data_IF_593921185706
#
_entry.id   IF_593921185706
#
_cell.length_a   1.000
_cell.length_b   1.000
_cell.length_c   1.000
_cell.angle_alpha   90.00
_cell.angle_beta   90.00
_cell.angle_gamma   90.00
#
_symmetry.space_group_name_H-M   'P 1'
#
loop_
_entity.id
_entity.type
_entity.pdbx_description
1 polymer ?
#
# COMPACT_ATOMS: atom_id res chain seq x y z
N UNK A 1 -3.95 17.38 -30.36
CA UNK A 1 -4.04 18.32 -29.10
C UNK A 1 -5.81 18.95 -29.64
N UNK A 2 -6.93 18.94 -29.24
CA UNK A 2 -7.65 19.57 -29.78
C UNK A 2 -8.47 20.72 -28.88
N UNK A 3 -9.06 21.45 -29.21
CA UNK A 3 -9.99 22.26 -28.38
C UNK A 3 -11.16 22.02 -28.41
N UNK A 4 -11.99 21.95 -27.63
CA UNK A 4 -13.57 21.55 -27.67
C UNK A 4 -14.11 22.71 -26.54
N UNK A 5 -15.29 23.41 -27.59
CA UNK A 5 -16.03 24.39 -26.57
C UNK A 5 -17.90 23.36 -26.06
N UNK A 6 -17.97 23.45 -24.70
CA UNK A 6 -18.92 22.50 -24.30
C UNK A 6 -20.20 23.18 -24.76
N UNK A 7 -20.88 22.47 -25.24
CA UNK A 7 -22.28 22.79 -25.71
C UNK A 7 -23.61 22.85 -24.81
N UNK A 8 -24.72 22.90 -24.84
CA UNK A 8 -25.90 22.78 -24.11
C UNK A 8 -26.04 20.87 -24.37
N UNK A 9 -26.31 20.47 -22.95
CA UNK A 9 -26.80 18.84 -22.95
C UNK A 9 -25.22 18.13 -22.83
N UNK A 10 -24.06 18.66 -23.71
CA UNK A 10 -22.41 17.88 -23.29
C UNK A 10 -22.50 17.01 -21.84
N UNK A 11 -21.65 16.03 -22.05
CA UNK A 11 -21.31 15.23 -20.51
C UNK A 11 -19.86 14.93 -20.75
N UNK A 12 -18.62 14.90 -20.35
CA UNK A 12 -17.82 14.46 -20.39
C UNK A 12 -17.35 12.74 -21.52
N UNK A 13 -18.19 12.20 -20.90
CA UNK A 13 -18.15 10.42 -21.42
C UNK A 13 -18.89 10.84 -22.69
N UNK A 14 -19.62 11.56 -23.16
CA UNK A 14 -20.49 12.05 -24.73
C UNK A 14 -19.49 12.68 -25.45
N UNK A 15 -18.63 13.55 -24.91
CA UNK A 15 -17.26 14.40 -25.54
C UNK A 15 -16.39 12.82 -25.77
N UNK A 16 -16.01 12.34 -24.76
CA UNK A 16 -15.54 11.21 -25.01
C UNK A 16 -15.20 10.04 -25.96
N UNK A 17 -16.83 9.82 -26.23
CA UNK A 17 -17.31 8.63 -27.24
C UNK A 17 -16.78 9.54 -28.30
N UNK A 18 -17.34 10.61 -28.50
CA UNK A 18 -17.54 11.71 -29.98
C UNK A 18 -16.18 11.96 -30.73
N UNK A 19 -14.98 11.73 -29.57
CA UNK A 19 -13.98 12.11 -30.20
C UNK A 19 -13.11 11.06 -30.64
N UNK A 20 -13.27 9.58 -29.58
CA UNK A 20 -12.80 8.84 -29.31
C UNK A 20 -12.01 8.94 -28.38
N UNK A 21 -11.79 9.32 -27.26
CA UNK A 21 -10.63 9.09 -26.18
C UNK A 21 -11.39 9.08 -24.63
N UNK A 22 -10.32 8.53 -23.61
CA UNK A 22 -10.75 8.63 -22.39
C UNK A 22 -11.36 9.65 -22.48
N UNK A 23 -12.80 9.14 -21.24
CA UNK A 23 -13.00 10.33 -20.38
C UNK A 23 -12.48 10.98 -19.42
N UNK A 24 -11.40 10.04 -18.97
CA UNK A 24 -10.17 10.02 -17.66
C UNK A 24 -9.14 11.31 -18.34
N UNK A 25 -9.12 11.36 -19.40
CA UNK A 25 -7.83 12.12 -20.12
C UNK A 25 -8.53 13.67 -20.11
N UNK A 26 -9.94 13.36 -20.58
CA UNK A 26 -10.62 14.76 -20.48
C UNK A 26 -10.78 15.22 -19.19
N UNK A 27 -10.99 14.59 -18.21
CA UNK A 27 -10.89 14.87 -16.62
C UNK A 27 -9.68 15.68 -16.21
N UNK A 28 -8.76 14.68 -16.69
CA UNK A 28 -7.24 14.67 -16.56
C UNK A 28 -7.21 16.26 -16.87
N UNK A 29 -6.94 16.00 -18.38
CA UNK A 29 -6.21 17.46 -18.55
C UNK A 29 -7.25 19.25 -18.56
N UNK A 30 -8.52 19.02 -17.75
CA UNK A 30 -9.41 20.49 -17.72
C UNK A 30 -9.18 20.46 -16.11
N UNK A 31 -8.91 19.48 -15.28
CA UNK A 31 -8.98 19.56 -13.97
C UNK A 31 -10.26 20.11 -13.49
N UNK A 32 -11.21 18.59 -13.80
CA UNK A 32 -12.75 19.03 -13.54
C UNK A 32 -13.08 17.91 -12.38
N UNK A 33 -13.06 18.89 -11.64
CA UNK A 33 -14.07 18.06 -10.26
C UNK A 33 -15.16 17.28 -10.25
N UNK A 34 -15.34 16.14 -9.64
CA UNK A 34 -16.35 15.04 -9.41
C UNK A 34 -17.35 16.01 -8.98
N UNK A 35 -18.81 16.00 -9.48
CA UNK A 35 -19.14 15.08 -10.18
C UNK A 35 -19.03 15.38 -11.72
N UNK A 36 -18.00 16.26 -12.11
CA UNK A 36 -17.59 16.58 -13.77
C UNK A 36 -18.86 17.31 -14.43
N UNK A 37 -18.90 18.44 -13.49
CA UNK A 37 -19.91 19.54 -14.23
C UNK A 37 -19.00 20.38 -15.62
N UNK A 38 -19.88 20.63 -16.47
CA UNK A 38 -19.26 21.09 -17.55
C UNK A 38 -19.78 22.57 -17.12
N UNK A 39 -19.53 23.81 -17.95
CA UNK A 39 -20.45 24.97 -18.20
C UNK A 39 -19.94 25.22 -19.58
N UNK A 40 -21.23 25.78 -20.22
CA UNK A 40 -21.36 25.95 -21.75
C UNK A 40 -20.45 26.78 -22.12
N UNK A 41 -19.97 26.66 -23.13
CA UNK A 41 -19.01 27.78 -23.22
C UNK A 41 -17.62 27.39 -22.73
N UNK A 42 -17.28 26.54 -21.85
CA UNK A 42 -16.24 26.07 -21.48
C UNK A 42 -15.42 25.53 -22.56
N UNK A 43 -13.94 26.09 -22.87
CA UNK A 43 -12.75 25.24 -23.32
C UNK A 43 -12.26 24.11 -22.79
N UNK A 44 -12.70 22.88 -23.63
CA UNK A 44 -11.77 21.32 -22.62
C UNK A 44 -10.38 21.18 -23.78
N UNK A 45 -9.73 21.11 -23.00
CA UNK A 45 -8.52 20.36 -23.92
C UNK A 45 -8.50 18.90 -23.89
N UNK A 46 -8.67 18.60 -25.46
CA UNK A 46 -8.72 17.54 -25.58
C UNK A 46 -7.13 16.48 -26.09
N UNK A 47 -7.25 15.54 -25.70
CA UNK A 47 -5.83 14.68 -26.37
C UNK A 47 -6.21 13.81 -26.65
N UNK A 48 -5.99 13.25 -27.82
CA UNK A 48 -6.16 11.48 -28.56
C UNK A 48 -4.48 11.23 -28.00
N UNK A 49 -4.94 10.38 -26.99
CA UNK A 49 -3.60 9.34 -26.88
C UNK A 49 -2.54 8.70 -28.00
N UNK A 50 -2.03 9.52 -28.42
CA UNK A 50 -1.19 8.72 -30.11
C UNK A 50 -0.26 7.77 -29.52
N UNK A 51 -0.78 6.54 -29.72
CA UNK A 51 -0.17 5.20 -29.55
C UNK A 51 1.48 5.33 -29.91
N UNK A 52 1.95 6.48 -30.77
CA UNK A 52 3.23 7.21 -30.74
C UNK A 52 4.23 7.75 -29.73
N UNK A 53 3.30 7.64 -28.67
CA UNK A 53 3.86 7.83 -27.58
C UNK A 53 4.35 6.40 -26.93
N UNK A 54 6.09 6.29 -27.15
CA UNK A 54 6.98 5.15 -26.53
C UNK A 54 6.08 4.60 -25.76
N UNK A 55 4.87 3.49 -25.35
CA UNK A 55 4.62 2.71 -23.90
C UNK A 55 5.74 2.85 -23.20
N UNK A 56 6.38 3.46 -22.46
CA UNK A 56 6.82 3.84 -21.93
C UNK A 56 7.94 2.52 -21.63
N UNK A 57 8.99 2.31 -21.93
CA UNK A 57 9.59 0.86 -22.33
C UNK A 57 9.58 0.50 -20.95
N UNK A 58 8.59 -0.65 -20.01
CA UNK A 58 8.57 -0.80 -18.76
C UNK A 58 9.20 -0.82 -17.96
N UNK A 59 9.46 0.92 -17.13
CA UNK A 59 9.99 0.66 -16.21
C UNK A 59 9.08 0.98 -15.67
N UNK A 60 8.67 -0.56 -14.78
CA UNK A 60 7.41 -0.56 -13.88
C UNK A 60 8.07 0.16 -13.02
N UNK A 61 6.99 1.61 -12.71
CA UNK A 61 7.55 2.23 -11.65
C UNK A 61 6.20 1.98 -10.97
N UNK A 62 6.75 0.46 -9.75
CA UNK A 62 5.35 0.41 -8.12
C UNK A 62 5.27 1.89 -7.88
N UNK A 63 4.26 2.12 -8.27
CA UNK A 63 3.48 3.13 -6.68
C UNK A 63 3.05 2.71 -5.79
N UNK A 64 2.89 2.67 -4.25
CA UNK A 64 2.62 2.21 -3.46
C UNK A 64 1.91 3.17 -2.65
N UNK A 65 0.40 2.99 -1.91
CA UNK A 65 -0.07 4.28 -0.91
C UNK A 65 -0.69 3.43 0.35
N UNK A 66 -0.54 4.29 1.57
CA UNK A 66 -0.84 3.53 2.71
C UNK A 66 -2.56 4.65 2.85
N UNK A 67 -3.42 3.53 3.07
CA UNK A 67 -4.37 3.91 3.31
C UNK A 67 -5.06 3.57 5.03
N UNK A 68 -5.69 4.19 5.51
CA UNK A 68 -6.53 3.70 6.74
C UNK A 68 -7.99 3.68 6.53
N UNK A 69 -8.51 3.21 7.10
CA UNK A 69 -10.07 2.85 6.90
C UNK A 69 -10.84 4.08 7.44
N UNK A 70 -10.80 4.95 7.64
CA UNK A 70 -11.21 5.88 7.87
C UNK A 70 -10.56 7.05 6.81
N UNK A 71 -9.98 6.77 5.39
CA UNK A 71 -9.90 7.34 4.20
C UNK A 71 -11.36 7.96 3.50
N UNK A 72 -10.99 9.23 3.26
CA UNK A 72 -12.11 9.90 2.06
C UNK A 72 -12.32 8.58 1.31
N UNK A 73 -13.45 8.40 0.64
CA UNK A 73 -13.86 8.02 -0.54
C UNK A 73 -13.46 8.38 -1.47
N UNK A 74 -13.46 9.77 -1.88
CA UNK A 74 -13.13 10.38 -2.99
C UNK A 74 -11.41 10.63 -3.09
N UNK A 75 -10.87 10.82 -2.14
CA UNK A 75 -9.67 10.53 -2.19
C UNK A 75 -9.12 8.75 -2.96
N UNK A 76 -9.48 8.27 -2.27
CA UNK A 76 -9.25 6.47 -2.54
C UNK A 76 -9.61 6.70 -3.96
N UNK A 77 -10.41 6.95 -4.56
CA UNK A 77 -11.16 6.49 -5.84
C UNK A 77 -10.31 7.37 -6.79
N UNK A 78 -9.83 8.46 -6.14
CA UNK A 78 -9.39 9.50 -7.58
C UNK A 78 -7.47 9.19 -7.40
N UNK A 79 -7.14 7.67 -6.12
CA UNK A 79 -5.68 7.41 -5.98
C UNK A 79 -5.57 6.62 -6.47
N UNK A 80 -5.67 5.65 -6.63
CA UNK A 80 -6.05 4.33 -6.72
C UNK A 80 -5.63 3.67 -8.38
N UNK A 81 -6.27 4.49 -9.45
CA UNK A 81 -5.61 4.69 -10.81
C UNK A 81 -4.26 4.39 -10.96
N UNK A 82 -3.72 5.53 -10.21
CA UNK A 82 -2.06 5.55 -10.34
C UNK A 82 -1.18 4.82 -9.16
N UNK A 83 -2.13 3.93 -8.56
CA UNK A 83 -1.16 3.04 -7.23
C UNK A 83 -1.03 1.39 -8.15
N UNK A 84 0.07 0.77 -7.84
CA UNK A 84 0.08 -0.93 -8.08
C UNK A 84 -0.16 -1.00 -6.78
N UNK A 85 0.04 -0.86 -5.57
CA UNK A 85 -0.40 -1.23 -4.14
C UNK A 85 -1.19 -0.16 -3.41
N UNK A 86 -2.07 -0.75 -2.64
CA UNK A 86 -2.70 -0.04 -1.66
C UNK A 86 -2.45 -1.13 -0.19
N UNK A 87 -1.59 -0.29 0.47
CA UNK A 87 -0.96 -0.96 2.00
C UNK A 87 -2.65 -0.45 2.77
N UNK A 88 -3.22 -1.13 3.52
CA UNK A 88 -3.99 -1.11 4.56
C UNK A 88 -3.52 -1.11 5.44
N UNK A 89 -3.79 -0.07 6.50
CA UNK A 89 -3.27 -0.05 7.71
C UNK A 89 -4.67 -0.09 8.44
N UNK A 90 -4.23 -1.02 10.16
CA UNK A 90 -3.14 -2.12 9.59
C UNK A 90 -3.93 -3.28 10.76
N UNK A 91 -3.25 -4.38 10.35
CA UNK A 91 -3.78 -5.70 11.59
C UNK A 91 -2.58 -5.43 12.28
N UNK A 92 -3.15 -5.59 13.46
CA UNK A 92 -2.00 -5.70 14.89
C UNK A 92 -2.02 -7.27 15.44
N UNK A 93 -0.96 -7.84 16.65
CA UNK A 93 -1.25 -9.30 16.81
C UNK A 93 -1.80 -9.14 18.37
N UNK A 94 -1.79 -10.25 18.78
CA UNK A 94 -1.37 -10.40 20.52
C UNK A 94 -0.09 -11.27 21.02
N UNK A 95 0.30 -11.44 22.08
CA UNK A 95 1.40 -11.90 22.37
C UNK A 95 1.50 -13.46 22.28
N UNK A 96 0.31 -14.21 22.29
CA UNK A 96 0.28 -15.69 21.30
C UNK A 96 0.00 -15.81 20.22
N UNK A 97 0.22 -14.24 19.03
CA UNK A 97 0.35 -14.61 17.74
C UNK A 97 -1.02 -14.64 16.75
N UNK A 98 -2.30 -13.81 17.90
CA UNK A 98 -3.63 -14.27 17.28
C UNK A 98 -3.55 -12.41 16.21
N UNK A 99 -4.35 -12.47 15.13
CA UNK A 99 -4.10 -11.84 14.07
C UNK A 99 -5.31 -10.68 14.88
N UNK A 100 -5.26 -8.96 14.87
CA UNK A 100 -6.00 -8.66 15.51
C UNK A 100 -6.10 -7.41 14.17
N UNK A 101 -7.30 -7.34 13.33
CA UNK A 101 -7.85 -6.63 12.09
C UNK A 101 -8.23 -5.15 12.92
N UNK A 102 -8.29 -4.22 12.21
CA UNK A 102 -8.60 -2.90 12.44
C UNK A 102 -10.28 -2.40 12.92
N UNK A 103 -10.00 -1.79 13.48
CA UNK A 103 -11.55 -1.22 14.49
C UNK A 103 -12.14 -0.92 13.67
N UNK A 104 -11.56 -0.68 12.22
CA UNK A 104 -12.89 0.07 11.37
C UNK A 104 -13.27 -0.89 10.11
N UNK A 105 -13.99 -1.53 9.59
CA UNK A 105 -14.14 -2.09 8.35
C UNK A 105 -13.41 -1.74 6.77
N UNK A 106 -12.81 -2.49 6.92
CA UNK A 106 -11.26 -1.93 5.38
C UNK A 106 -11.83 -2.85 4.19
N UNK A 107 -13.03 -3.55 4.26
CA UNK A 107 -13.80 -4.34 3.07
C UNK A 107 -13.86 -3.73 1.85
N UNK A 108 -14.30 -2.09 2.33
CA UNK A 108 -14.03 -1.48 1.44
C UNK A 108 -12.97 -0.50 0.22
N UNK A 109 -11.93 -0.95 1.02
CA UNK A 109 -10.93 -0.62 0.58
C UNK A 109 -9.95 -1.80 -0.51
N UNK A 110 -10.40 -3.05 0.37
CA UNK A 110 -10.05 -3.94 -1.15
C UNK A 110 -10.86 -4.38 -1.67
N UNK A 111 -11.91 -3.94 -1.68
CA UNK A 111 -12.93 -4.02 -2.91
C UNK A 111 -12.63 -2.63 -3.90
N UNK A 112 -11.78 -1.80 -3.84
CA UNK A 112 -12.27 -0.47 -4.42
C UNK A 112 -10.57 -0.52 -5.23
N UNK A 113 -9.32 -0.95 -4.30
CA UNK A 113 -8.12 -1.54 -4.92
C UNK A 113 -8.08 -2.57 -5.78
N UNK A 114 -9.03 -3.85 -5.90
CA UNK A 114 -9.20 -4.64 -6.85
C UNK A 114 -9.99 -4.26 -7.92
N UNK A 115 -10.72 -3.31 -7.52
CA UNK A 115 -11.61 -3.01 -8.64
C UNK A 115 -10.98 -1.94 -9.60
N UNK A 116 -9.68 -1.45 -9.09
CA UNK A 116 -8.63 -0.45 -9.72
C UNK A 116 -7.59 -1.07 -10.33
N UNK A 117 -7.53 -2.28 -10.45
CA UNK A 117 -6.20 -3.45 -10.54
C UNK A 117 -4.98 -2.87 -9.72
N UNK A 118 -5.66 -2.49 -8.45
CA UNK A 118 -4.25 -2.11 -7.64
C UNK A 118 -4.68 -3.68 -6.58
N UNK A 119 -3.29 -3.61 -6.07
CA UNK A 119 -3.31 -4.87 -5.12
C UNK A 119 -3.25 -4.38 -3.81
N UNK A 120 -4.33 -4.86 -3.26
CA UNK A 120 -4.29 -4.32 -1.52
C UNK A 120 -3.70 -5.69 -0.77
N UNK A 121 -2.73 -4.87 -0.10
CA UNK A 121 -1.86 -5.50 0.98
C UNK A 121 -1.80 -5.17 2.09
N UNK A 122 -1.80 -6.18 3.20
CA UNK A 122 -2.07 -6.23 4.48
C UNK A 122 -1.16 -5.87 5.14
N UNK A 123 -1.27 -4.62 5.49
CA UNK A 123 0.27 -4.50 6.63
C UNK A 123 -0.13 -4.74 7.72
N UNK A 124 0.81 -5.42 8.24
CA UNK A 124 1.38 -6.24 9.86
C UNK A 124 1.95 -5.00 10.97
N UNK A 125 1.60 -4.25 11.87
CA UNK A 125 1.73 -3.94 12.44
C UNK A 125 1.74 -4.26 13.91
N UNK A 126 2.94 -3.76 14.99
CA UNK A 126 3.30 -4.33 16.41
C UNK A 126 1.84 -3.43 17.35
N UNK A 127 0.73 -3.14 16.93
CA UNK A 127 0.00 -2.83 17.71
C UNK A 127 -1.20 -3.97 18.30
N UNK A 128 -1.15 -3.76 19.49
CA UNK A 128 -1.54 -4.37 20.47
C UNK A 128 -3.51 -4.30 20.45
N UNK A 129 -3.99 -5.01 21.30
CA UNK A 129 -5.15 -5.06 21.53
C UNK A 129 -6.15 -3.79 21.67
N UNK A 130 -5.19 -3.13 22.60
CA UNK A 130 -5.63 -1.25 23.15
C UNK A 130 -5.04 -0.82 22.14
N UNK A 131 -4.93 -1.00 20.32
CA UNK A 131 -4.26 -0.03 19.44
C UNK A 131 -3.09 0.62 19.82
N UNK A 132 -2.81 0.37 20.66
CA UNK A 132 -0.83 1.10 20.90
C UNK A 132 0.27 -0.26 20.12
N UNK A 133 1.33 0.66 19.76
CA UNK A 133 2.79 0.15 19.61
C UNK A 133 3.22 -0.28 20.64
N UNK A 134 3.74 -1.54 20.38
CA UNK A 134 4.74 -1.92 21.08
C UNK A 134 5.69 -2.86 20.97
N UNK A 135 7.25 -2.41 21.11
CA UNK A 135 8.24 -3.77 21.09
C UNK A 135 8.07 -4.99 21.54
N UNK A 136 7.81 -4.64 22.81
CA UNK A 136 7.13 -6.03 24.02
C UNK A 136 6.29 -7.25 22.56
N UNK A 137 5.95 -6.69 21.82
CA UNK A 137 5.21 -7.73 21.33
C UNK A 137 5.59 -8.23 19.96
N UNK A 138 6.98 -7.54 19.40
CA UNK A 138 7.42 -7.74 18.46
C UNK A 138 8.10 -9.35 19.12
N UNK A 139 9.11 -8.65 20.27
CA UNK A 139 9.78 -9.93 21.06
C UNK A 139 9.45 -10.71 21.26
N UNK A 140 8.03 -11.08 21.98
CA UNK A 140 7.18 -11.87 22.23
C UNK A 140 6.86 -12.64 21.07
N UNK A 141 6.27 -12.36 20.04
CA UNK A 141 6.10 -13.44 18.90
C UNK A 141 7.28 -13.68 17.68
N UNK A 142 8.42 -12.69 17.90
CA UNK A 142 9.69 -13.51 17.07
C UNK A 142 10.71 -14.18 17.70
N UNK A 143 10.44 -14.57 18.96
CA UNK A 143 10.85 -15.68 19.76
C UNK A 143 10.36 -16.73 20.10
N UNK A 144 8.66 -16.64 19.87
CA UNK A 144 7.77 -17.46 20.15
C UNK A 144 7.78 -18.34 18.83
N UNK A 145 7.97 -19.78 18.23
CA UNK A 145 7.50 -20.43 17.45
C UNK A 145 6.15 -20.69 17.07
N UNK A 146 5.69 -21.09 18.42
CA UNK A 146 4.05 -21.39 18.29
C UNK A 146 2.89 -19.91 18.30
N UNK A 147 3.65 -18.90 18.94
CA UNK A 147 3.39 -17.99 18.56
C UNK A 147 3.02 -17.03 17.15
N UNK A 148 4.59 -17.21 16.44
CA UNK A 148 4.69 -17.07 15.52
C UNK A 148 4.13 -17.76 14.20
N UNK A 149 4.07 -19.32 14.16
CA UNK A 149 3.10 -20.14 13.09
C UNK A 149 1.63 -19.36 13.46
N UNK A 150 0.98 -19.93 14.54
CA UNK A 150 -0.20 -19.18 14.61
C UNK A 150 -0.51 -17.80 13.80
N UNK A 151 0.50 -16.91 13.98
CA UNK A 151 0.11 -15.60 13.75
C UNK A 151 0.24 -15.95 11.78
N UNK A 152 1.35 -16.30 11.16
CA UNK A 152 1.59 -16.70 10.47
C UNK A 152 0.06 -17.55 9.37
N UNK A 153 -0.20 -18.45 10.41
CA UNK A 153 -1.95 -19.14 9.70
C UNK A 153 -2.56 -18.38 10.11
N UNK A 154 -3.10 -17.22 10.65
CA UNK A 154 -4.08 -16.17 10.50
C UNK A 154 -3.83 -15.28 9.46
N UNK A 155 -2.65 -14.97 9.33
CA UNK A 155 -2.18 -13.82 8.25
C UNK A 155 -2.78 -14.54 6.46
N UNK A 156 -1.90 -16.05 6.69
CA UNK A 156 -2.42 -16.66 5.33
C UNK A 156 -4.25 -16.84 5.12
N UNK A 157 -4.42 -16.86 6.44
CA UNK A 157 -5.71 -16.96 6.21
C UNK A 157 -6.44 -15.82 5.98
N UNK A 158 -6.06 -14.55 6.56
CA UNK A 158 -7.27 -13.25 5.95
C UNK A 158 -6.42 -13.09 4.27
N UNK A 159 -5.46 -13.48 4.12
CA UNK A 159 -5.12 -13.20 2.16
C UNK A 159 -5.83 -14.11 1.27
N UNK A 160 -6.24 -15.13 1.93
CA UNK A 160 -6.99 -16.17 1.23
C UNK A 160 -8.73 -15.76 1.25
N UNK A 161 -9.15 -15.36 2.47
CA UNK A 161 -10.15 -15.14 2.69
C UNK A 161 -10.86 -13.97 2.30
N UNK A 162 -10.65 -13.03 2.36
CA UNK A 162 -10.74 -11.32 2.03
C UNK A 162 -10.17 -11.05 0.98
N UNK A 163 -8.70 -12.17 0.10
CA UNK A 163 -8.22 -11.62 -1.08
C UNK A 163 -7.18 -10.54 -1.12
N UNK A 164 -6.57 -10.03 -0.02
CA UNK A 164 -4.87 -9.59 -0.19
C UNK A 164 -4.47 -10.49 -1.24
N UNK A 165 -3.29 -9.31 -1.65
CA UNK A 165 -2.27 -9.97 -2.62
C UNK A 165 -1.02 -9.23 -2.45
N UNK A 166 -0.72 -9.65 -0.56
CA UNK A 166 1.15 -9.26 -0.24
C UNK A 166 0.75 -9.24 0.93
N UNK A 167 2.13 -8.66 1.52
CA UNK A 167 2.03 -8.58 3.19
C UNK A 167 2.96 -7.51 3.26
N UNK A 168 2.96 -6.55 4.12
CA UNK A 168 3.70 -5.39 4.59
C UNK A 168 4.01 -5.48 6.14
N UNK A 169 4.84 -6.01 6.07
CA UNK A 169 5.59 -5.79 7.93
C UNK A 169 5.98 -4.39 8.34
N UNK A 170 5.50 -3.86 9.04
CA UNK A 170 5.71 -2.56 9.46
C UNK A 170 6.30 -2.17 11.00
N UNK A 171 7.15 -2.79 11.11
CA UNK A 171 7.45 -3.48 12.33
C UNK A 171 8.52 -2.35 12.58
N UNK A 172 8.34 -1.58 14.13
CA UNK A 172 9.73 -0.18 14.25
C UNK A 172 10.34 -0.36 15.49
N UNK A 173 11.07 0.11 15.84
CA UNK A 173 11.57 0.22 17.51
C UNK A 173 11.76 -1.81 17.76
N UNK A 174 12.02 -2.00 16.98
CA UNK A 174 12.69 -3.33 16.80
C UNK A 174 14.75 -3.97 18.35
N UNK A 175 14.36 -4.51 19.75
CA UNK A 175 15.33 -4.55 20.38
C UNK A 175 16.54 -5.12 19.57
N UNK A 176 17.48 -4.46 19.79
CA UNK A 176 18.99 -5.10 19.52
C UNK A 176 19.30 -6.37 19.21
N UNK A 177 18.53 -6.77 20.81
CA UNK A 177 19.13 -8.86 20.65
C UNK A 177 17.48 -9.10 19.76
N UNK A 178 16.58 -8.84 19.32
CA UNK A 178 15.90 -9.42 18.18
C UNK A 178 15.92 -9.17 17.02
N UNK A 179 17.02 -8.67 16.31
CA UNK A 179 17.58 -8.42 15.06
C UNK A 179 17.43 -9.77 14.31
N UNK A 180 18.15 -10.91 14.64
CA UNK A 180 18.19 -12.14 14.15
C UNK A 180 16.72 -12.69 14.18
N UNK A 181 16.53 -12.87 15.20
CA UNK A 181 14.49 -13.68 15.57
C UNK A 181 14.07 -12.77 14.59
N UNK A 182 13.92 -11.57 14.39
CA UNK A 182 12.91 -10.63 13.33
C UNK A 182 13.30 -10.98 11.86
N UNK A 183 14.65 -11.11 11.56
CA UNK A 183 14.61 -11.59 10.49
C UNK A 183 14.61 -13.15 9.90
N UNK A 184 14.52 -13.84 10.65
CA UNK A 184 13.94 -15.19 10.57
C UNK A 184 12.01 -15.16 10.51
N UNK A 185 11.82 -14.25 11.30
CA UNK A 185 10.55 -14.01 11.53
C UNK A 185 9.99 -13.60 10.02
N UNK A 186 10.77 -12.45 9.05
CA UNK A 186 10.21 -12.01 7.53
C UNK A 186 10.11 -13.32 7.30
N UNK A 187 11.17 -13.79 7.11
CA UNK A 187 11.81 -15.21 5.99
C UNK A 187 10.84 -15.83 6.00
N UNK A 188 10.27 -16.31 7.12
CA UNK A 188 8.95 -17.62 7.62
C UNK A 188 7.59 -17.22 6.76
N UNK A 189 7.45 -15.98 7.33
CA UNK A 189 6.23 -14.84 6.50
C UNK A 189 6.45 -15.16 5.15
N UNK A 190 7.41 -14.51 4.71
CA UNK A 190 7.88 -14.63 3.01
C UNK A 190 7.40 -16.05 2.76
N UNK A 191 8.47 -17.20 3.32
CA UNK A 191 7.87 -18.26 2.68
C UNK A 191 5.96 -18.73 2.53
N UNK A 192 5.61 -18.89 3.41
CA UNK A 192 4.26 -18.80 3.71
C UNK A 192 3.24 -17.99 3.03
N UNK A 193 3.67 -17.13 2.68
CA UNK A 193 3.26 -15.51 1.70
C UNK A 193 3.37 -16.29 0.40
N UNK A 194 4.36 -16.17 -0.46
CA UNK A 194 5.27 -16.86 -1.43
C UNK A 194 4.22 -17.63 -1.65
N UNK A 195 3.90 -18.78 -1.26
CA UNK A 195 3.10 -20.08 -1.59
C UNK A 195 1.89 -19.90 -1.94
N UNK A 196 1.57 -18.74 -1.38
CA UNK A 196 0.31 -18.04 -1.81
C UNK A 196 0.35 -17.49 -3.53
N UNK A 197 1.62 -17.29 -3.83
CA UNK A 197 1.46 -16.95 -5.11
C UNK A 197 1.96 -14.96 -4.57
N UNK A 198 1.50 -14.30 -3.66
CA UNK A 198 1.90 -13.14 -3.23
C UNK A 198 3.15 -12.17 -2.28
N UNK A 199 3.57 -11.43 -3.09
CA UNK A 199 4.95 -10.64 -1.87
C UNK A 199 4.98 -10.28 -0.60
N UNK A 200 6.25 -10.18 0.04
CA UNK A 200 5.96 -9.66 1.36
C UNK A 200 6.71 -8.52 1.17
N UNK A 201 6.94 -7.13 1.63
CA UNK A 201 7.98 -6.29 1.86
C UNK A 201 7.96 -6.41 3.45
N UNK A 202 9.10 -5.19 3.91
CA UNK A 202 9.08 -4.93 4.92
C UNK A 202 9.56 -3.65 5.24
N UNK A 203 8.87 -2.69 6.37
CA UNK A 203 9.20 -1.22 6.35
C UNK A 203 10.77 -1.32 7.50
N UNK A 204 11.69 -0.59 6.72
CA UNK A 204 12.61 -0.20 6.93
C UNK A 204 13.01 1.33 7.13
N UNK A 205 13.39 1.48 8.92
CA UNK A 205 13.86 2.72 9.37
C UNK A 205 14.96 3.33 8.59
N UNK A 206 15.18 4.63 8.32
CA UNK A 206 15.94 5.26 7.68
C UNK A 206 17.66 5.30 7.98
N UNK A 207 18.43 4.40 7.54
CA UNK A 207 19.34 4.27 7.87
C UNK A 207 20.43 4.69 7.20
N UNK A 208 21.78 5.55 7.61
CA UNK A 208 22.94 6.08 7.11
C UNK A 208 24.21 5.45 7.10
N UNK A 209 24.62 4.52 7.92
CA UNK A 209 25.47 3.18 7.87
C UNK A 209 25.01 1.95 9.04
N UNK A 210 25.62 1.17 8.77
CA UNK A 210 25.36 -0.13 9.56
C UNK A 210 25.38 0.21 11.24
N UNK A 211 26.33 1.09 11.55
CA UNK A 211 26.75 0.98 13.15
C UNK A 211 25.32 2.48 13.64
N UNK A 212 24.48 2.67 12.90
CA UNK A 212 24.13 3.90 13.76
C UNK A 212 22.77 2.87 14.36
N UNK A 213 23.42 3.57 16.39
CA UNK A 213 22.68 3.53 16.97
C UNK A 213 21.39 3.88 17.54
N UNK A 214 20.94 2.73 18.44
CA UNK A 214 19.58 3.79 18.80
C UNK A 214 18.35 2.38 18.47
N UNK A 215 17.38 2.71 19.63
CA UNK A 215 16.09 1.50 19.65
C UNK A 215 15.32 1.74 17.98
N UNK A 216 15.57 2.59 17.07
CA UNK A 216 15.10 2.65 15.84
C UNK A 216 15.88 1.95 14.93
N UNK A 217 16.94 2.08 15.28
CA UNK A 217 18.03 1.26 14.26
C UNK A 217 18.33 -0.32 14.39
N UNK A 218 18.88 -0.10 15.70
CA UNK A 218 19.81 -1.38 16.11
C UNK A 218 19.20 -3.11 15.81
N UNK A 219 17.88 -3.01 15.93
CA UNK A 219 17.37 -4.38 15.66
C UNK A 219 17.28 -4.67 13.91
N UNK A 220 17.08 -3.41 13.04
CA UNK A 220 17.06 -3.30 11.61
C UNK A 220 18.39 -3.64 11.16
N UNK A 221 18.77 -4.90 10.15
CA UNK A 221 19.71 -5.22 9.41
C UNK A 221 19.28 -5.13 8.38
N UNK A 222 19.51 -3.83 7.47
CA UNK A 222 19.60 -4.25 6.32
C UNK A 222 19.48 -5.17 5.01
N UNK A 223 21.08 -5.56 5.43
CA UNK A 223 21.41 -6.80 4.40
C UNK A 223 20.81 -8.08 4.35
N UNK A 224 20.06 -8.55 6.24
CA UNK A 224 19.20 -9.90 6.27
C UNK A 224 18.39 -9.30 5.88
N UNK A 225 17.39 -8.48 5.98
CA UNK A 225 15.98 -8.19 5.55
C UNK A 225 15.84 -8.24 4.40
N UNK A 226 16.36 -7.39 3.54
CA UNK A 226 16.65 -7.17 2.10
C UNK A 226 16.49 -8.52 1.82
N UNK A 227 17.68 -9.36 2.06
CA UNK A 227 17.52 -11.11 1.60
C UNK A 227 16.32 -11.66 1.94
N UNK A 228 15.23 -11.60 3.28
CA UNK A 228 14.37 -11.92 3.97
C UNK A 228 13.46 -11.84 3.30
N UNK A 229 13.01 -10.43 2.77
CA UNK A 229 11.99 -10.16 2.26
C UNK A 229 11.54 -10.19 0.15
N UNK A 230 10.74 -9.76 0.00
CA UNK A 230 10.94 -10.07 -1.67
C UNK A 230 11.22 -8.30 -1.71
N UNK A 231 10.65 -7.36 -0.76
CA UNK A 231 11.04 -5.91 -1.38
C UNK A 231 11.16 -5.04 0.02
N UNK A 232 11.67 -4.16 -0.04
CA UNK A 232 11.93 -3.13 1.38
C UNK A 232 11.49 -1.99 0.74
N UNK A 233 10.94 -0.98 2.22
CA UNK A 233 10.13 0.04 2.15
C UNK A 233 10.59 1.14 3.02
N UNK A 234 11.50 1.93 2.38
CA UNK A 234 12.55 3.07 3.36
C UNK A 234 11.73 3.89 3.89
N UNK A 235 11.36 4.03 4.75
CA UNK A 235 10.53 5.50 5.64
C UNK A 235 11.67 6.75 5.22
N UNK A 236 11.73 7.47 4.10
CA UNK A 236 12.49 8.63 3.73
C UNK A 236 11.76 9.49 3.97
N UNK A 237 11.12 10.01 5.11
CA UNK A 237 10.27 11.00 5.76
C UNK A 237 10.63 11.35 7.17
N UNK A 238 9.65 12.66 7.44
CA UNK A 238 9.94 13.00 9.03
C UNK A 238 11.14 13.72 9.55
N UNK A 239 12.32 13.87 8.57
CA UNK A 239 13.04 14.94 8.92
C UNK A 239 12.99 15.97 10.06
N UNK A 240 11.76 16.54 9.67
CA UNK A 240 11.18 17.70 10.48
C UNK A 240 9.81 17.09 10.88
N UNK A 241 9.74 17.29 12.23
CA UNK A 241 8.03 17.18 13.02
C UNK A 241 8.32 17.36 14.06
N UNK A 242 7.07 18.50 14.63
CA UNK A 242 6.77 18.90 16.37
C UNK A 242 5.90 18.01 17.16
#
# INVERSE_FOLDING_TARGET
MEIYIVRPGDTVDAIADAYGISPQSIIYNNQIPYPYPLAVGQALLLSRETSDSPKATNALVSAGGYAYPFISRWVLDQTLPYLSDLFIFSYGFTPEGELIPPLLDDTFLITAAKSADTAPILTLTPFGPNGQFSNYLISQVVNNESAKQRLIENLTGQITERGFEGVDIDFEYILAEDKIPFVNFVRDIRAAVNELGYPVSVALAPKTSDQQIGLLYEGKDYGLLGEAADSVLLMTYEWGYT
#
